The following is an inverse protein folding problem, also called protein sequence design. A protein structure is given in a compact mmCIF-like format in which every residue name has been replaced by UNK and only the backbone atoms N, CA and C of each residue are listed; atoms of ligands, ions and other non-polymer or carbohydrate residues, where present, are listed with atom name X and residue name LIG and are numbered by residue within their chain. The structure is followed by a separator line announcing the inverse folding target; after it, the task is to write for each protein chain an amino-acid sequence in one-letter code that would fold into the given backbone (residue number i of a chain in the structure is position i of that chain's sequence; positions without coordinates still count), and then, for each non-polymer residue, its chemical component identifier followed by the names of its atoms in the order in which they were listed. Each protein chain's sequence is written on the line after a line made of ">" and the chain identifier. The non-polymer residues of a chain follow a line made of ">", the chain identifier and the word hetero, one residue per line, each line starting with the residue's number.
data_IF_232462336524
#
_entry.id   IF_232462336524
#
_cell.length_a   1.000
_cell.length_b   1.000
_cell.length_c   1.000
_cell.angle_alpha   90.00
_cell.angle_beta   90.00
_cell.angle_gamma   90.00
#
_symmetry.space_group_name_H-M   'P 1'
#
loop_
_entity.id
_entity.type
_entity.pdbx_description
1 polymer ?
#
# COMPACT_ATOMS: atom_id res chain seq x y z
N UNK A 1 -16.17 -1.23 13.28
CA UNK A 1 -16.05 -1.19 11.90
C UNK A 1 -14.84 -0.14 11.70
N UNK A 2 -13.52 -0.30 11.45
CA UNK A 2 -12.76 0.58 10.95
C UNK A 2 -12.54 1.18 10.17
N UNK A 3 -11.80 2.09 9.22
CA UNK A 3 -11.80 2.88 8.33
C UNK A 3 -11.43 1.64 7.76
N UNK A 4 -11.83 2.36 6.45
CA UNK A 4 -10.77 1.02 4.91
C UNK A 4 -9.89 2.04 4.43
N UNK A 5 -8.95 1.59 4.01
CA UNK A 5 -7.74 2.86 3.03
C UNK A 5 -7.70 2.40 1.93
N UNK A 6 -7.97 3.55 0.85
CA UNK A 6 -7.16 3.45 0.02
C UNK A 6 -5.90 4.05 -0.54
N UNK A 7 -4.62 3.38 -1.15
CA UNK A 7 -3.61 4.09 -0.84
C UNK A 7 -3.35 4.17 -2.53
N UNK A 8 -3.13 5.60 -2.47
CA UNK A 8 -2.53 6.00 -4.22
C UNK A 8 -1.53 6.32 -4.28
N UNK A 9 -0.62 5.66 -5.59
CA UNK A 9 0.45 5.54 -5.38
C UNK A 9 1.17 6.15 -7.00
N UNK A 10 1.89 7.26 -6.82
CA UNK A 10 1.59 8.09 -8.17
C UNK A 10 3.63 8.42 -8.49
N UNK A 11 4.05 7.73 -9.75
CA UNK A 11 5.25 8.05 -10.17
C UNK A 11 6.32 7.11 -9.42
N UNK A 12 7.10 7.25 -10.25
CA UNK A 12 8.74 6.26 -10.14
C UNK A 12 9.03 6.03 -8.70
N UNK A 13 8.95 6.91 -7.42
CA UNK A 13 9.16 6.99 -6.20
C UNK A 13 7.90 6.45 -5.56
N UNK A 14 6.37 6.94 -5.60
CA UNK A 14 5.78 6.78 -5.04
C UNK A 14 4.98 4.70 -4.96
N UNK A 15 5.32 4.54 -6.50
CA UNK A 15 4.90 2.71 -6.49
C UNK A 15 6.58 1.91 -6.01
N UNK A 16 7.72 2.64 -5.73
CA UNK A 16 8.26 1.69 -4.75
C UNK A 16 8.25 2.08 -3.41
N UNK A 17 7.79 2.88 -2.74
CA UNK A 17 7.71 2.90 -1.18
C UNK A 17 6.19 2.19 -0.90
N UNK A 18 5.41 2.22 -1.79
CA UNK A 18 3.93 1.62 -1.99
C UNK A 18 4.36 -0.10 -2.03
N UNK A 19 5.18 -0.37 -2.93
CA UNK A 19 5.77 -1.83 -3.34
C UNK A 19 6.00 -2.41 -1.77
N UNK A 20 7.39 -1.64 -1.15
CA UNK A 20 7.55 -1.85 -0.33
C UNK A 20 6.68 -2.17 1.49
N UNK A 21 5.69 -1.15 1.54
CA UNK A 21 4.88 -1.04 2.26
C UNK A 21 3.92 -2.15 2.12
N UNK A 22 3.26 -1.94 1.15
CA UNK A 22 2.49 -3.74 0.93
C UNK A 22 2.98 -5.08 1.14
N UNK A 23 4.36 -5.63 0.68
CA UNK A 23 5.07 -6.28 1.32
C UNK A 23 5.36 -6.69 2.73
N UNK A 24 5.89 -5.71 3.69
CA UNK A 24 5.42 -5.66 5.29
C UNK A 24 4.20 -5.54 5.46
N UNK A 25 3.23 -5.32 5.68
CA UNK A 25 1.78 -5.10 5.47
C UNK A 25 1.17 -7.18 5.36
N UNK A 26 2.08 -7.53 4.43
CA UNK A 26 1.64 -9.19 3.61
C UNK A 26 2.06 -9.88 4.46
N UNK A 27 3.44 -9.38 5.49
CA UNK A 27 4.11 -10.07 5.81
C UNK A 27 3.48 -10.03 7.55
N UNK A 28 2.98 -8.91 7.88
CA UNK A 28 2.32 -8.73 8.99
C UNK A 28 1.11 -9.25 9.35
N UNK A 29 0.63 -9.75 7.92
CA UNK A 29 -0.77 -10.32 8.05
C UNK A 29 -0.52 -11.76 7.70
N UNK A 30 0.78 -12.25 7.47
CA UNK A 30 0.48 -13.79 6.91
C UNK A 30 0.51 -13.99 5.24
N UNK A 31 0.07 -13.16 4.61
CA UNK A 31 -0.76 -12.96 3.23
C UNK A 31 0.83 -13.90 2.12
N UNK A 32 0.85 -14.76 1.94
CA UNK A 32 1.63 -15.16 0.88
C UNK A 32 1.63 -13.88 -0.27
N UNK A 33 3.01 -14.18 -1.04
CA UNK A 33 2.96 -13.57 -2.22
C UNK A 33 1.77 -13.80 -3.19
N UNK A 34 1.29 -15.30 -2.91
CA UNK A 34 0.42 -15.69 -4.07
C UNK A 34 -1.21 -15.56 -3.52
N UNK A 35 -1.01 -14.18 -2.44
CA UNK A 35 -2.32 -13.75 -2.17
C UNK A 35 -3.26 -14.38 -0.92
N UNK A 36 -3.18 -15.76 -0.91
CA UNK A 36 -3.62 -16.35 -0.02
C UNK A 36 -3.13 -16.54 1.55
N UNK A 37 -3.90 -16.93 2.65
CA UNK A 37 -3.11 -16.80 3.89
C UNK A 37 -2.28 -18.10 4.01
N UNK A 38 -1.09 -18.03 4.65
CA UNK A 38 -1.14 -19.47 4.46
C UNK A 38 -0.10 -20.13 5.92
N UNK A 39 -0.26 -19.14 6.83
CA UNK A 39 0.06 -18.93 8.25
C UNK A 39 -0.51 -18.61 9.34
N UNK A 40 -0.71 -20.09 10.69
CA UNK A 40 -1.38 -19.68 11.89
C UNK A 40 -1.22 -18.41 12.25
N UNK A 41 -1.65 -17.39 12.10
CA UNK A 41 -1.33 -16.77 12.93
C UNK A 41 0.20 -16.76 13.90
N UNK A 42 1.04 -16.50 13.97
CA UNK A 42 1.99 -16.35 15.10
C UNK A 42 1.87 -15.45 15.84
N UNK A 43 1.29 -15.53 17.16
CA UNK A 43 1.61 -15.20 18.28
C UNK A 43 2.60 -13.72 17.60
N UNK A 44 2.01 -12.53 17.99
CA UNK A 44 2.75 -11.31 17.61
C UNK A 44 4.18 -11.39 18.34
N UNK A 45 4.25 -12.06 19.67
CA UNK A 45 5.84 -12.43 20.62
C UNK A 45 6.94 -12.61 19.42
N UNK A 46 6.58 -12.90 17.87
CA UNK A 46 7.96 -13.32 17.60
C UNK A 46 8.71 -12.63 16.30
N UNK A 47 7.63 -11.91 15.72
CA UNK A 47 8.31 -10.57 15.11
C UNK A 47 8.31 -9.48 16.33
N UNK A 48 10.18 -9.40 16.99
CA UNK A 48 10.33 -8.59 17.03
C UNK A 48 11.25 -7.70 16.00
N UNK A 49 10.38 -7.32 15.19
CA UNK A 49 10.29 -5.45 14.61
C UNK A 49 10.23 -5.17 16.36
N UNK A 50 11.48 -4.67 16.66
CA UNK A 50 11.43 -3.70 18.19
C UNK A 50 11.24 -2.57 17.38
N UNK A 51 9.60 -2.58 17.85
CA UNK A 51 8.63 -1.16 17.55
C UNK A 51 9.36 -0.48 19.01
N UNK A 52 9.98 0.23 18.40
CA UNK A 52 10.86 1.22 19.05
C UNK A 52 9.52 2.41 19.17
N UNK A 53 8.57 2.53 19.71
CA UNK A 53 7.28 3.56 19.70
C UNK A 53 8.31 4.76 18.94
N UNK A 54 7.81 5.18 17.96
CA UNK A 54 8.47 6.30 17.19
C UNK A 54 7.13 7.28 17.52
N UNK A 55 7.22 7.41 18.64
CA UNK A 55 6.67 9.19 19.30
C UNK A 55 6.82 9.89 18.32
N UNK A 56 6.83 10.63 16.96
CA UNK A 56 7.76 11.89 16.28
C UNK A 56 7.39 13.25 16.99
N UNK A 57 8.41 13.82 17.68
CA UNK A 57 8.43 14.34 18.29
C UNK A 57 9.27 15.28 17.34
N UNK A 58 8.33 16.63 16.47
CA UNK A 58 8.81 17.50 15.78
C UNK A 58 9.99 18.47 15.76
N UNK A 59 11.45 17.94 16.73
CA UNK A 59 12.09 18.40 16.52
C UNK A 59 13.80 17.99 16.71
N UNK A 60 14.01 17.02 17.01
CA UNK A 60 15.04 16.47 16.92
C UNK A 60 15.28 14.77 16.57
N UNK A 61 16.48 14.52 15.63
CA UNK A 61 16.71 13.42 15.02
C UNK A 61 17.45 12.57 15.77
N UNK A 62 17.47 12.18 17.34
CA UNK A 62 18.59 11.27 18.18
C UNK A 62 17.49 10.88 19.17
N UNK A 63 17.64 9.16 18.64
CA UNK A 63 16.32 8.20 19.56
C UNK A 63 17.16 7.96 20.71
N UNK A 64 16.46 8.20 21.57
CA UNK A 64 16.50 7.42 23.37
C UNK A 64 15.65 6.11 23.70
N UNK A 65 16.36 5.11 23.13
CA UNK A 65 15.44 3.30 23.74
C UNK A 65 14.87 3.81 25.13
N UNK A 66 14.26 3.48 25.91
CA UNK A 66 13.64 3.57 27.13
C UNK A 66 13.17 1.91 27.35
N UNK A 67 13.52 1.11 27.93
CA UNK A 67 13.29 -0.06 28.41
C UNK A 67 11.75 -0.42 29.14
N UNK A 68 10.89 -0.94 28.39
CA UNK A 68 9.87 -0.97 28.94
C UNK A 68 9.52 -2.28 28.48
N UNK A 69 8.86 -3.08 29.44
CA UNK A 69 8.33 -4.56 29.12
C UNK A 69 7.03 -4.32 29.10
N UNK A 70 6.67 -4.99 27.37
CA UNK A 70 5.30 -5.12 26.93
C UNK A 70 5.04 -6.37 27.74
N UNK A 71 3.89 -5.54 28.81
CA UNK A 71 2.92 -7.09 29.49
C UNK A 71 1.83 -6.97 27.79
N UNK A 72 1.80 -8.27 27.88
CA UNK A 72 0.86 -9.07 26.71
C UNK A 72 -0.54 -9.29 27.56
N UNK A 73 -1.05 -8.22 27.98
CA UNK A 73 -2.66 -8.44 28.48
C UNK A 73 -3.24 -9.20 26.96
N UNK A 74 -4.31 -10.21 26.81
CA UNK A 74 -4.66 -10.77 25.82
C UNK A 74 -5.66 -9.86 25.39
N UNK A 75 -4.74 -8.74 24.50
CA UNK A 75 -5.64 -8.18 23.79
C UNK A 75 -5.63 -8.89 21.83
N UNK A 76 -6.87 -10.11 21.85
CA UNK A 76 -7.58 -9.96 20.67
C UNK A 76 -7.48 -9.45 19.91
N UNK A 77 -6.26 -8.84 20.04
CA UNK A 77 -6.18 -7.87 18.33
C UNK A 77 -6.53 -8.87 17.07
N UNK A 78 -8.23 -8.81 17.11
CA UNK A 78 -8.10 -9.30 15.85
C UNK A 78 -7.31 -8.98 14.87
N UNK A 79 -6.77 -9.66 13.49
CA UNK A 79 -6.25 -9.10 13.02
C UNK A 79 -7.17 -8.73 12.47
N UNK A 80 -7.13 -7.72 11.52
CA UNK A 80 -8.01 -6.15 10.90
C UNK A 80 -7.35 -5.78 9.38
N UNK A 81 -7.02 -7.23 8.64
CA UNK A 81 -6.95 -7.58 7.27
C UNK A 81 -7.63 -5.91 6.24
N UNK A 82 -9.07 -6.16 6.73
CA UNK A 82 -9.53 -5.80 6.32
C UNK A 82 -10.06 -4.15 5.96
N UNK A 83 -8.93 -3.18 6.30
CA UNK A 83 -8.57 -1.89 6.51
C UNK A 83 -7.87 -1.83 5.32
N UNK A 84 -7.06 -2.57 4.97
CA UNK A 84 -5.95 -2.38 3.61
C UNK A 84 -6.41 -3.38 2.59
N UNK A 85 -7.14 -4.26 2.92
CA UNK A 85 -7.35 -5.60 1.69
C UNK A 85 -8.52 -5.91 1.90
N UNK A 86 -9.27 -5.95 0.55
CA UNK A 86 -10.47 -6.74 0.11
C UNK A 86 -10.59 -8.01 -0.41
N UNK A 87 -11.27 -8.71 0.41
CA UNK A 87 -11.21 -10.10 -0.18
C UNK A 87 -12.00 -10.53 -1.25
N UNK A 88 -11.12 -10.92 -2.42
CA UNK A 88 -12.14 -11.48 -3.76
C UNK A 88 -12.97 -12.79 -3.85
N UNK A 89 -13.36 -13.35 -4.14
CA UNK A 89 -14.44 -14.54 -4.42
C UNK A 89 -13.55 -15.13 -4.65
N UNK A 90 -12.53 -15.62 -4.94
CA UNK A 90 -11.67 -16.66 -4.88
C UNK A 90 -10.49 -16.94 -3.67
N UNK A 91 -10.60 -15.91 -2.45
CA UNK A 91 -10.46 -16.10 -1.14
C UNK A 91 -8.68 -15.21 -1.69
N UNK A 92 -8.89 -14.63 -2.51
CA UNK A 92 -7.42 -13.65 -2.80
C UNK A 92 -7.88 -12.74 -1.85
N UNK A 93 -6.63 -12.17 -1.21
CA UNK A 93 -6.44 -10.92 -0.52
C UNK A 93 -5.79 -9.62 -1.49
N UNK A 94 -6.49 -8.66 -1.79
CA UNK A 94 -5.84 -8.22 -2.75
C UNK A 94 -5.95 -6.44 -2.17
N UNK A 95 -5.00 -5.82 -1.96
CA UNK A 95 -4.49 -4.48 -1.65
C UNK A 95 -5.45 -3.40 -2.67
N UNK A 96 -6.45 -2.32 -1.44
CA UNK A 96 -6.96 -1.12 -2.01
C UNK A 96 -5.83 -0.28 -2.61
N UNK A 97 -4.98 -0.45 -3.52
CA UNK A 97 -3.96 0.16 -3.95
C UNK A 97 -4.60 0.39 -5.55
N UNK A 98 -4.10 1.85 -5.89
CA UNK A 98 -4.49 2.85 -7.15
C UNK A 98 -2.67 2.95 -7.49
N UNK A 99 -1.74 2.35 -8.21
CA UNK A 99 -0.88 2.58 -8.83
C UNK A 99 -0.89 3.14 -10.30
N UNK A 100 -0.47 4.41 -10.07
CA UNK A 100 -0.66 5.63 -11.09
C UNK A 100 1.16 5.69 -12.02
N UNK A 101 1.44 5.36 -13.36
CA UNK A 101 2.96 6.01 -13.48
C UNK A 101 2.61 6.17 -14.78
N UNK A 102 3.71 7.37 -15.48
CA UNK A 102 3.44 7.58 -16.84
C UNK A 102 4.81 6.89 -17.45
N UNK A 103 5.25 5.81 -16.82
CA UNK A 103 6.36 5.23 -17.38
C UNK A 103 5.89 3.71 -16.94
N UNK A 104 6.22 2.66 -18.09
CA UNK A 104 5.74 1.31 -17.74
C UNK A 104 7.26 0.56 -16.61
N UNK A 105 8.35 1.14 -16.41
CA UNK A 105 9.76 0.50 -15.95
C UNK A 105 9.12 -0.46 -14.29
N UNK A 106 8.72 0.55 -13.87
CA UNK A 106 8.18 0.55 -12.40
C UNK A 106 7.14 -0.45 -12.38
N UNK A 107 5.71 0.33 -13.03
CA UNK A 107 5.13 -0.84 -12.90
C UNK A 107 5.13 -2.42 -13.49
N UNK A 108 5.86 -2.71 -14.52
CA UNK A 108 6.52 -4.09 -15.48
C UNK A 108 7.18 -4.68 -14.29
N UNK A 109 8.22 -3.76 -13.18
CA UNK A 109 8.99 -4.71 -12.28
C UNK A 109 8.54 -5.23 -11.85
N UNK A 110 6.81 -4.59 -11.09
CA UNK A 110 6.25 -4.74 -9.68
C UNK A 110 5.39 -6.32 -10.06
N UNK A 111 4.19 -5.92 -11.90
CA UNK A 111 4.16 -7.02 -12.12
C UNK A 111 4.74 -8.32 -12.37
N UNK A 112 6.36 -8.26 -12.58
CA UNK A 112 7.05 -9.75 -12.73
C UNK A 112 7.70 -9.78 -11.60
N UNK A 113 7.22 -9.11 -10.47
CA UNK A 113 8.13 -9.53 -8.97
C UNK A 113 6.96 -10.76 -8.83
N UNK A 114 7.52 -11.73 -7.48
CA UNK A 114 6.79 -12.41 -6.65
C UNK A 114 4.98 -11.93 -6.18
N UNK A 115 5.33 -10.37 -6.17
CA UNK A 115 3.89 -9.66 -5.85
C UNK A 115 3.17 -9.50 -6.61
N UNK A 116 3.52 -9.50 -8.00
CA UNK A 116 2.87 -9.08 -9.13
C UNK A 116 1.22 -9.12 -8.86
N UNK A 117 0.94 -10.27 -8.94
CA UNK A 117 -0.46 -11.31 -8.74
C UNK A 117 -1.32 -10.45 -7.05
N UNK A 118 -0.39 -9.63 -6.46
CA UNK A 118 -1.30 -9.22 -5.61
C UNK A 118 -2.45 -7.75 -5.71
N UNK A 119 -1.66 -7.10 -7.12
CA UNK A 119 -2.75 -6.05 -6.99
C UNK A 119 -3.78 -6.61 -8.04
N UNK A 120 -4.81 -6.00 -7.97
CA UNK A 120 -5.49 -5.47 -9.13
C UNK A 120 -5.08 -5.04 -10.17
N UNK A 121 -5.16 -5.50 -11.49
CA UNK A 121 -4.94 -4.34 -12.63
C UNK A 121 -6.01 -3.69 -13.32
N UNK A 122 -7.20 -3.48 -12.71
CA UNK A 122 -7.99 -2.73 -12.77
C UNK A 122 -7.90 -1.40 -12.21
N UNK A 123 -6.75 -1.27 -11.16
CA UNK A 123 -6.29 -0.27 -9.76
C UNK A 123 -5.13 0.38 -10.88
N UNK A 124 -4.12 -0.04 -11.89
CA UNK A 124 -3.18 0.03 -12.92
C UNK A 124 -3.24 1.08 -13.90
N UNK A 125 -2.71 2.52 -13.38
CA UNK A 125 -2.55 3.51 -14.88
C UNK A 125 -1.42 3.07 -14.94
N UNK A 126 -1.25 3.25 -16.54
CA UNK A 126 -0.57 3.37 -17.12
C UNK A 126 -0.77 4.30 -18.44
N UNK A 127 0.18 5.16 -18.62
CA UNK A 127 0.40 6.50 -19.71
C UNK A 127 1.02 5.19 -21.01
N UNK A 128 -0.03 5.65 -22.17
CA UNK A 128 -0.11 4.74 -23.35
C UNK A 128 1.25 5.63 -24.41
N UNK A 129 1.27 6.70 -24.05
CA UNK A 129 2.58 7.55 -24.25
C UNK A 129 3.92 7.15 -24.03
N UNK A 130 3.89 6.27 -23.06
CA UNK A 130 5.32 6.31 -22.36
C UNK A 130 6.49 6.77 -22.26
N UNK A 131 6.73 7.90 -22.55
CA UNK A 131 7.34 9.28 -23.18
C UNK A 131 8.27 9.64 -21.11
N UNK A 132 6.85 9.47 -20.16
CA UNK A 132 7.05 9.99 -18.72
C UNK A 132 7.33 11.11 -18.50
N UNK A 133 7.59 11.71 -17.22
CA UNK A 133 7.54 13.01 -17.03
C UNK A 133 8.83 13.11 -16.97
N UNK A 134 10.00 12.84 -16.76
CA UNK A 134 11.37 13.09 -16.76
C UNK A 134 12.28 13.68 -15.64
N UNK A 135 11.70 13.64 -14.94
CA UNK A 135 11.69 14.17 -13.36
C UNK A 135 11.05 15.87 -13.61
N UNK A 136 10.39 16.20 -14.52
CA UNK A 136 10.19 17.11 -14.97
C UNK A 136 8.44 17.79 -14.46
N UNK A 137 8.19 18.45 -12.94
CA UNK A 137 6.87 18.76 -12.45
C UNK A 137 5.73 19.13 -13.55
N UNK A 138 6.25 20.12 -14.49
CA UNK A 138 5.52 20.78 -15.37
C UNK A 138 4.53 19.87 -16.46
N UNK A 139 6.01 18.73 -16.87
CA UNK A 139 5.60 17.75 -17.35
C UNK A 139 4.62 16.80 -17.53
N UNK A 140 4.69 16.60 -16.19
CA UNK A 140 3.95 15.33 -15.38
C UNK A 140 2.91 15.99 -14.75
N UNK A 141 2.42 17.38 -14.46
CA UNK A 141 1.30 17.95 -14.57
C UNK A 141 0.51 18.66 -15.65
N UNK A 142 1.19 18.75 -17.15
CA UNK A 142 0.51 18.49 -17.93
C UNK A 142 0.23 17.24 -18.53
N UNK A 143 0.69 16.40 -18.33
CA UNK A 143 0.04 14.77 -18.85
C UNK A 143 -0.71 14.77 -18.07
N UNK A 144 -0.79 14.67 -16.48
CA UNK A 144 -1.49 14.12 -15.54
C UNK A 144 -3.11 14.84 -15.55
N UNK A 145 -3.16 16.11 -16.23
CA UNK A 145 -4.16 16.87 -16.47
C UNK A 145 -4.94 16.26 -17.63
N UNK A 146 -4.35 15.41 -18.28
CA UNK A 146 -5.18 14.76 -19.74
C UNK A 146 -5.77 13.68 -19.28
N UNK A 147 -4.91 12.60 -18.50
CA UNK A 147 -5.70 11.55 -18.02
C UNK A 147 -6.55 11.76 -16.54
N UNK A 148 -7.04 12.85 -15.99
CA UNK A 148 -7.52 12.90 -14.55
C UNK A 148 -9.43 12.12 -14.52
N UNK A 149 -9.70 12.07 -15.70
CA UNK A 149 -11.35 11.25 -15.75
C UNK A 149 -10.60 9.98 -15.72
N UNK A 150 -9.85 9.78 -16.37
CA UNK A 150 -9.47 7.90 -16.43
C UNK A 150 -9.02 7.70 -15.02
N UNK A 151 -8.39 8.26 -14.33
CA UNK A 151 -7.93 8.42 -13.18
C UNK A 151 -8.90 8.46 -11.88
N UNK A 152 -9.72 9.65 -12.00
CA UNK A 152 -11.15 9.90 -11.32
C UNK A 152 -12.37 7.97 -11.35
N UNK A 153 -12.35 7.43 -12.63
CA UNK A 153 -13.21 6.51 -13.00
C UNK A 153 -11.93 5.23 -11.71
N UNK A 154 -11.20 5.19 -12.21
CA UNK A 154 -10.40 3.99 -10.93
C UNK A 154 -10.91 4.50 -9.75
N UNK A 155 -10.66 5.67 -9.22
CA UNK A 155 -10.78 5.93 -7.64
C UNK A 155 -11.94 5.89 -7.22
N UNK A 156 -13.10 6.55 -7.73
CA UNK A 156 -14.33 6.34 -7.61
C UNK A 156 -15.24 5.23 -7.51
N UNK A 157 -14.61 4.15 -8.41
CA UNK A 157 -14.84 2.40 -8.13
C UNK A 157 -14.22 2.04 -6.73
N UNK A 158 -13.65 2.23 -6.50
CA UNK A 158 -12.75 1.87 -4.76
C UNK A 158 -13.22 2.91 -4.20
N UNK A 159 -13.71 3.93 -4.40
CA UNK A 159 -14.37 4.41 -3.27
C UNK A 159 -16.00 4.13 -2.79
N UNK A 160 -16.68 3.70 -4.04
CA UNK A 160 -18.05 2.90 -3.86
C UNK A 160 -17.76 1.65 -2.95
N UNK A 161 -16.49 0.85 -3.34
CA UNK A 161 -16.29 -0.58 -2.82
C UNK A 161 -15.82 -0.35 -1.29
N UNK A 162 -15.78 1.07 -0.72
CA UNK A 162 -15.55 0.83 1.21
C UNK A 162 -17.03 1.82 2.15
N UNK A 163 -17.02 1.52 2.43
CA UNK A 163 -18.19 2.34 3.59
C UNK A 163 -17.92 3.30 4.43
N UNK A 164 -16.16 3.31 5.11
CA UNK A 164 -15.76 4.43 5.48
C UNK A 164 -14.31 4.67 5.26
N UNK A 165 -13.99 5.37 4.02
CA UNK A 165 -12.66 5.55 3.37
C UNK A 165 -11.83 6.67 4.27
N UNK A 166 -10.90 6.36 4.23
CA UNK A 166 -9.68 6.91 4.42
C UNK A 166 -8.42 7.05 2.93
N UNK A 167 -8.00 8.00 2.31
CA UNK A 167 -6.64 7.96 1.61
C UNK A 167 -5.47 8.53 1.97
N UNK A 168 -4.43 7.50 1.67
CA UNK A 168 -3.36 7.72 1.91
C UNK A 168 -2.85 8.17 0.34
N UNK A 169 -1.76 8.86 0.14
CA UNK A 169 -1.16 9.57 -1.31
C UNK A 169 0.41 9.26 -0.84
N UNK A 170 1.18 8.51 -2.06
CA UNK A 170 2.05 8.60 -1.80
C UNK A 170 2.93 9.25 -3.53
N UNK A 171 3.16 10.06 -3.16
CA UNK A 171 4.04 10.41 -4.48
C UNK A 171 5.43 11.02 -4.03
N UNK A 172 6.47 11.43 -5.09
CA UNK A 172 7.74 12.57 -5.05
C UNK A 172 7.49 13.47 -5.68
#
# INVERSE_FOLDING_TARGET
>A
MPREMIVLQFGQCGNQIGTEFWKSLCAEHGISPGNNTSYPFWSVSQFRLNFYHVQLCWHCFICYIVEGEFQSDELNLEDCKEIYFYQADDNRYIPRAVLVDLEPRVIQSIMNSSYGKLYNTENIYLSKDGGGAGNNWCSGYSQGKKITDELFDIIDREAENTDRLEVNVYFV
#
